data_IF_309653214564
#
_entry.id   IF_309653214564
#
_cell.length_a   1.000
_cell.length_b   1.000
_cell.length_c   1.000
_cell.angle_alpha   90.00
_cell.angle_beta   90.00
_cell.angle_gamma   90.00
#
_symmetry.space_group_name_H-M   'P 1'
#
loop_
_entity.id
_entity.type
_entity.pdbx_description
1 polymer ?
#
# COMPACT_ATOMS: atom_id res chain seq x y z
N UNK A 1 1.01 -34.97 -6.49
CA UNK A 1 0.88 -34.43 -8.40
C UNK A 1 0.99 -32.62 -8.19
N UNK A 2 2.34 -32.14 -8.07
CA UNK A 2 2.57 -31.04 -8.30
C UNK A 2 1.71 -30.26 -9.19
N UNK A 3 0.87 -29.20 -9.44
CA UNK A 3 -0.04 -28.20 -9.72
C UNK A 3 0.89 -26.90 -9.54
N UNK A 4 2.09 -26.93 -10.25
CA UNK A 4 2.65 -25.99 -10.31
C UNK A 4 2.09 -25.04 -11.01
N UNK A 5 1.33 -24.17 -10.19
CA UNK A 5 0.12 -22.90 -10.48
C UNK A 5 0.85 -22.13 -11.38
N UNK A 6 0.80 -22.48 -12.66
CA UNK A 6 1.48 -21.66 -13.85
C UNK A 6 0.60 -19.54 -13.26
N UNK A 7 0.98 -19.08 -12.65
CA UNK A 7 0.96 -17.64 -12.58
C UNK A 7 0.58 -17.21 -13.53
N UNK A 8 -0.53 -16.77 -14.08
CA UNK A 8 -0.95 -15.86 -15.36
C UNK A 8 -0.41 -14.69 -15.43
N UNK A 9 0.33 -14.83 -16.70
CA UNK A 9 0.93 -13.61 -16.70
C UNK A 9 0.46 -11.79 -15.94
N UNK A 10 0.87 -11.35 -14.62
CA UNK A 10 0.18 -10.27 -14.83
C UNK A 10 0.08 -8.96 -15.38
N UNK A 11 -0.89 -8.55 -15.54
CA UNK A 11 -1.39 -7.39 -16.33
C UNK A 11 -0.38 -6.35 -16.43
N UNK A 12 0.18 -5.81 -17.35
CA UNK A 12 1.02 -4.77 -17.41
C UNK A 12 0.65 -3.10 -16.40
N UNK A 13 -0.42 -2.98 -15.94
CA UNK A 13 -1.04 -1.77 -14.73
C UNK A 13 -1.27 -2.38 -13.78
N UNK A 14 -1.42 -3.63 -13.37
CA UNK A 14 -1.84 -4.13 -12.13
C UNK A 14 -0.59 -4.48 -11.35
N UNK A 15 -0.30 -3.93 -9.89
CA UNK A 15 0.27 -4.50 -8.77
C UNK A 15 1.25 -6.16 -8.84
N UNK A 16 2.59 -5.83 -8.74
CA UNK A 16 2.68 -7.29 -8.41
C UNK A 16 3.44 -7.65 -6.87
N UNK A 17 3.33 -6.89 -6.48
CA UNK A 17 3.37 -6.87 -4.98
C UNK A 17 1.93 -6.49 -3.91
N UNK A 18 2.32 -7.86 -2.65
CA UNK A 18 0.98 -7.54 -1.64
C UNK A 18 1.28 -5.87 -1.01
N UNK A 19 0.03 -5.52 -0.93
CA UNK A 19 0.58 -3.89 -0.17
C UNK A 19 0.59 -4.68 1.42
N UNK A 20 1.35 -3.45 1.42
CA UNK A 20 2.30 -3.54 2.97
C UNK A 20 1.32 -2.58 4.08
N UNK A 21 1.07 -1.64 3.77
CA UNK A 21 0.11 -0.52 4.17
C UNK A 21 -1.11 -0.18 3.72
N UNK A 22 -2.05 -0.16 4.66
CA UNK A 22 -3.24 0.71 4.02
C UNK A 22 -3.63 1.55 5.14
N UNK A 23 -4.94 2.18 5.07
CA UNK A 23 -5.42 3.15 5.96
C UNK A 23 -6.84 2.58 6.60
N UNK A 24 -7.12 2.53 8.20
CA UNK A 24 -8.11 2.17 8.87
C UNK A 24 -8.79 3.46 8.79
N UNK A 25 -10.29 3.06 9.02
CA UNK A 25 -11.29 4.08 9.43
C UNK A 25 -11.34 5.33 9.94
N UNK A 26 -10.45 4.91 10.81
CA UNK A 26 -9.96 6.03 12.00
C UNK A 26 -8.86 7.12 11.40
N UNK A 27 -8.19 6.97 9.87
CA UNK A 27 -7.75 7.55 9.07
C UNK A 27 -5.83 7.38 9.89
N UNK A 28 -5.69 6.04 10.49
CA UNK A 28 -4.08 6.05 10.57
C UNK A 28 -3.70 4.75 9.41
N UNK A 29 -2.31 4.93 9.67
CA UNK A 29 -2.08 4.14 8.58
C UNK A 29 -1.05 2.74 9.13
N UNK A 30 -1.62 2.14 8.66
CA UNK A 30 -1.15 0.52 9.47
C UNK A 30 -0.51 -0.22 8.40
N UNK A 31 0.74 -0.85 9.19
CA UNK A 31 1.28 -2.25 8.68
C UNK A 31 0.51 -3.41 8.84
N UNK A 32 0.38 -3.70 7.22
CA UNK A 32 -0.97 -4.76 7.65
C UNK A 32 -0.55 -6.43 7.41
N UNK A 33 1.21 -6.04 8.46
CA UNK A 33 1.79 -7.19 9.19
C UNK A 33 0.80 -8.46 9.57
N UNK A 34 0.59 -9.32 9.33
CA UNK A 34 0.10 -9.99 10.49
C UNK A 34 -1.68 -10.64 9.83
N UNK A 35 -2.10 -10.05 8.73
CA UNK A 35 -2.99 -10.86 7.81
C UNK A 35 -2.94 -11.47 7.31
N UNK A 36 -3.68 -12.67 7.89
CA UNK A 36 -3.87 -14.30 6.92
C UNK A 36 -4.70 -14.14 5.97
N UNK A 37 -5.56 -12.83 5.72
CA UNK A 37 -6.49 -13.12 4.42
C UNK A 37 -5.84 -12.48 3.06
N UNK A 38 -5.22 -10.92 3.61
CA UNK A 38 -4.90 -10.14 2.63
C UNK A 38 -4.13 -11.25 1.17
N UNK A 39 -2.96 -11.90 1.64
CA UNK A 39 -2.76 -12.36 0.46
C UNK A 39 -3.46 -13.12 -0.48
N UNK A 40 -4.35 -13.99 0.01
CA UNK A 40 -4.98 -14.72 -0.97
C UNK A 40 -6.35 -13.70 -1.64
N UNK A 41 -6.63 -12.67 -0.69
CA UNK A 41 -7.64 -11.59 -1.21
C UNK A 41 -6.98 -11.19 -2.59
N UNK A 42 -5.39 -10.72 -2.15
CA UNK A 42 -4.76 -9.92 -3.17
C UNK A 42 -4.67 -10.91 -4.22
N UNK A 43 -3.91 -12.18 -4.29
CA UNK A 43 -3.93 -13.52 -5.48
C UNK A 43 -5.51 -13.47 -6.36
N UNK A 44 -6.32 -13.53 -5.35
CA UNK A 44 -7.84 -13.56 -6.29
C UNK A 44 -7.95 -11.84 -6.79
N UNK A 45 -7.50 -10.77 -6.60
CA UNK A 45 -7.99 -9.64 -7.27
C UNK A 45 -6.78 -9.88 -8.44
N UNK A 46 -5.34 -10.16 -8.21
CA UNK A 46 -4.55 -10.87 -9.71
C UNK A 46 -5.31 -11.45 -10.31
N UNK A 47 -5.50 -12.14 -10.05
CA UNK A 47 -6.67 -13.30 -11.13
C UNK A 47 -7.50 -12.54 -11.69
N UNK A 48 -8.14 -11.65 -11.05
CA UNK A 48 -8.98 -11.35 -12.17
C UNK A 48 -8.78 -10.07 -13.20
N UNK A 49 -7.88 -9.92 -12.92
CA UNK A 49 -6.70 -9.28 -14.21
C UNK A 49 -7.47 -9.52 -15.71
N UNK A 50 -7.96 -8.51 -16.30
CA UNK A 50 -8.74 -8.67 -18.11
C UNK A 50 -7.25 -9.79 -18.60
N UNK A 51 -8.22 -10.56 -19.04
CA UNK A 51 -7.50 -11.71 -20.11
C UNK A 51 -7.34 -11.59 -20.95
N UNK A 52 -7.25 -10.30 -21.76
CA UNK A 52 -7.31 -9.36 -23.10
C UNK A 52 -8.09 -11.04 -24.21
N UNK A 53 -9.50 -11.39 -24.48
CA UNK A 53 -9.86 -12.36 -24.92
C UNK A 53 -10.35 -11.78 -26.32
N UNK A 54 -10.43 -10.23 -26.43
CA UNK A 54 -11.16 -9.94 -27.27
C UNK A 54 -10.02 -8.25 -27.61
N UNK A 55 -10.21 -8.23 -28.68
CA UNK A 55 -9.16 -7.46 -29.29
C UNK A 55 -9.69 -7.00 -30.84
N UNK A 56 -9.25 -6.13 -30.94
CA UNK A 56 -9.44 -5.03 -32.54
C UNK A 56 -8.19 -3.83 -32.85
N UNK A 57 -7.74 -4.30 -33.94
CA UNK A 57 -7.23 -3.15 -35.07
C UNK A 57 -7.75 -1.81 -34.63
N UNK A 58 -6.97 -0.75 -34.09
CA UNK A 58 -7.75 0.43 -34.03
C UNK A 58 -6.10 1.29 -34.96
N UNK A 59 -7.13 2.33 -35.80
CA UNK A 59 -6.33 3.35 -36.27
C UNK A 59 -6.46 5.03 -35.46
N UNK A 60 -5.24 5.38 -35.46
CA UNK A 60 -5.11 7.08 -34.84
C UNK A 60 -3.94 8.00 -35.56
N UNK A 61 -3.75 9.17 -35.47
CA UNK A 61 -2.94 9.84 -35.57
C UNK A 61 -2.37 10.12 -34.73
N UNK A 62 -0.71 10.19 -35.18
CA UNK A 62 0.42 10.37 -33.88
C UNK A 62 0.20 12.10 -34.11
N UNK A 63 1.43 12.99 -33.39
CA UNK A 63 1.78 13.61 -33.01
C UNK A 63 2.73 14.38 -34.45
N UNK A 64 2.95 13.41 -35.18
CA UNK A 64 4.02 13.40 -36.42
C UNK A 64 2.74 13.93 -37.54
N UNK A 65 1.83 13.40 -37.36
CA UNK A 65 0.73 13.62 -38.54
C UNK A 65 0.58 11.93 -38.99
N UNK A 66 1.30 11.04 -38.65
CA UNK A 66 1.45 9.72 -39.67
C UNK A 66 0.20 9.06 -38.86
N UNK A 67 -0.24 8.00 -39.86
CA UNK A 67 -1.58 7.06 -39.32
C UNK A 67 -0.25 5.99 -38.32
N UNK A 68 -1.15 5.29 -37.38
CA UNK A 68 -0.57 4.68 -36.63
C UNK A 68 -1.48 3.37 -36.67
N UNK A 69 -1.48 2.25 -36.42
CA UNK A 69 -2.49 1.09 -36.28
C UNK A 69 -1.73 0.26 -35.14
N UNK A 70 -2.51 -0.70 -34.10
CA UNK A 70 -2.23 -1.11 -33.40
C UNK A 70 -3.58 -2.37 -32.51
N UNK A 71 -3.36 -2.89 -31.59
CA UNK A 71 -3.89 -4.04 -31.80
C UNK A 71 -4.51 -3.54 -29.93
N UNK A 72 -5.92 -3.42 -29.76
CA UNK A 72 -6.24 -2.42 -28.34
C UNK A 72 -7.61 -3.89 -28.02
N UNK A 73 -7.14 -4.18 -26.65
CA UNK A 73 -8.15 -5.04 -25.58
C UNK A 73 -9.56 -4.30 -25.69
N UNK A 74 -10.44 -4.94 -26.08
CA UNK A 74 -11.92 -4.16 -25.90
C UNK A 74 -12.50 -4.23 -24.96
N UNK A 75 -11.97 -4.92 -23.60
CA UNK A 75 -12.70 -5.22 -22.76
C UNK A 75 -11.89 -4.05 -21.29
N UNK A 76 -10.37 -3.89 -21.39
CA UNK A 76 -9.41 -3.02 -20.51
C UNK A 76 -9.11 -1.82 -21.30
N UNK A 77 -9.18 -1.91 -22.96
CA UNK A 77 -8.28 -0.84 -23.53
C UNK A 77 -6.98 -1.15 -23.71
N UNK A 78 -6.25 -1.56 -22.71
CA UNK A 78 -4.67 -1.61 -23.14
C UNK A 78 -3.96 -1.99 -24.43
N UNK A 79 -2.89 -1.46 -24.84
CA UNK A 79 -2.68 -1.41 -26.33
C UNK A 79 -1.53 -3.44 -26.19
N UNK A 80 -1.91 -3.91 -26.56
CA UNK A 80 -1.59 -5.41 -26.52
C UNK A 80 -0.30 -5.09 -27.50
N UNK A 81 -0.15 -4.34 -28.38
CA UNK A 81 0.35 -4.68 -29.48
C UNK A 81 1.87 -3.36 -29.69
N UNK A 82 2.90 -3.58 -30.31
CA UNK A 82 3.40 -2.43 -30.71
C UNK A 82 2.70 -1.87 -31.81
N UNK A 83 3.73 -1.50 -33.12
CA UNK A 83 3.20 -0.51 -34.25
C UNK A 83 2.88 -1.40 -35.21
N UNK A 84 1.45 -2.28 -36.06
CA UNK A 84 1.23 -2.55 -36.67
C UNK A 84 1.70 -1.85 -37.99
N UNK A 85 2.43 -2.66 -39.15
CA UNK A 85 2.03 -2.32 -40.61
C UNK A 85 0.85 -2.15 -40.86
N UNK A 86 0.46 -1.26 -42.15
CA UNK A 86 -0.54 -0.52 -42.41
C UNK A 86 -1.67 -1.85 -43.24
N UNK A 87 -0.35 -3.08 -44.08
CA UNK A 87 -0.93 -3.76 -44.61
C UNK A 87 -1.92 -4.84 -43.81
N UNK A 88 -0.83 -5.04 -42.75
CA UNK A 88 -1.23 -5.88 -41.95
C UNK A 88 -3.01 -5.59 -41.25
N UNK A 89 -3.25 -4.38 -40.33
CA UNK A 89 -4.05 -3.52 -40.30
C UNK A 89 -5.11 -3.73 -41.06
N UNK A 90 -4.76 -3.56 -42.41
CA UNK A 90 -6.21 -3.33 -43.20
C UNK A 90 -6.97 -4.99 -43.24
N UNK A 91 -5.72 -5.71 -43.27
CA UNK A 91 -5.70 -7.30 -43.58
C UNK A 91 -6.63 -7.97 -42.31
N UNK A 92 -6.58 -7.56 -40.87
CA UNK A 92 -7.39 -8.04 -39.98
C UNK A 92 -8.38 -7.02 -39.90
N UNK A 93 -8.22 -5.76 -40.36
CA UNK A 93 -9.85 -4.80 -40.25
C UNK A 93 -9.77 -4.14 -39.52
N UNK A 94 -9.97 -3.28 -39.29
CA UNK A 94 -9.44 -1.56 -38.87
C UNK A 94 -11.27 -1.22 -38.42
N UNK A 95 -11.14 -1.54 -36.35
CA UNK A 95 -12.62 -0.79 -35.85
C UNK A 95 -12.76 0.54 -36.27
N UNK A 96 -13.90 0.64 -36.90
CA UNK A 96 -14.65 1.85 -37.13
C UNK A 96 -15.44 2.06 -36.02
N UNK A 97 -15.97 1.72 -34.90
CA UNK A 97 -16.55 2.52 -33.22
C UNK A 97 -15.61 2.23 -32.25
N UNK A 98 -14.33 1.90 -32.30
CA UNK A 98 -13.23 1.70 -31.56
C UNK A 98 -12.03 2.53 -31.71
N UNK A 99 -12.16 3.89 -31.01
CA UNK A 99 -11.69 4.99 -31.24
C UNK A 99 -9.91 4.89 -29.93
N UNK A 100 -9.29 5.27 -30.74
CA UNK A 100 -8.14 5.61 -29.60
C UNK A 100 -8.48 5.92 -28.37
N UNK A 101 -9.26 7.25 -28.36
CA UNK A 101 -9.85 7.80 -27.24
C UNK A 101 -10.61 7.22 -26.39
N UNK A 102 -11.42 6.23 -27.11
CA UNK A 102 -12.27 5.26 -26.32
C UNK A 102 -11.31 4.02 -25.52
N UNK A 103 -10.62 3.69 -26.24
CA UNK A 103 -9.34 2.67 -25.88
C UNK A 103 -8.54 3.66 -24.70
N UNK A 104 -8.11 4.62 -24.85
CA UNK A 104 -7.31 5.26 -23.58
C UNK A 104 -8.66 5.60 -22.61
N UNK A 105 -9.79 5.92 -22.64
CA UNK A 105 -10.53 6.67 -21.11
C UNK A 105 -11.27 4.49 -20.99
N UNK A 106 -11.34 3.59 -21.37
CA UNK A 106 -11.33 2.11 -20.92
C UNK A 106 -10.34 1.78 -20.32
N UNK A 107 -9.22 2.25 -20.57
CA UNK A 107 -7.94 1.95 -19.70
C UNK A 107 -7.88 2.70 -18.66
N UNK A 108 -7.74 3.71 -18.88
CA UNK A 108 -8.19 4.30 -17.38
C UNK A 108 -9.26 4.40 -16.34
N UNK A 109 -10.25 4.12 -17.22
CA UNK A 109 -11.45 3.42 -15.89
C UNK A 109 -10.89 1.34 -15.37
N UNK A 110 -10.72 1.47 -15.95
CA UNK A 110 -9.90 0.19 -15.84
C UNK A 110 -8.63 0.33 -14.29
N UNK A 111 -7.96 0.81 -14.82
CA UNK A 111 -6.66 1.22 -13.81
C UNK A 111 -7.33 2.09 -12.75
N UNK A 112 -8.30 2.96 -12.75
CA UNK A 112 -9.07 3.45 -11.54
C UNK A 112 -9.84 2.65 -10.83
N UNK A 113 -10.83 1.73 -11.26
CA UNK A 113 -11.56 0.66 -10.83
C UNK A 113 -10.44 -0.63 -9.96
N UNK A 114 -9.31 -0.68 -10.90
CA UNK A 114 -8.27 -2.53 -9.83
C UNK A 114 -7.35 -1.46 -8.50
N UNK A 115 -7.58 0.08 -9.36
CA UNK A 115 -6.49 0.73 -7.92
C UNK A 115 -7.41 0.81 -6.99
N UNK A 116 -8.68 1.67 -7.05
CA UNK A 116 -9.93 1.01 -5.85
C UNK A 116 -9.80 0.46 -5.20
N UNK A 117 -10.25 -1.10 -6.37
CA UNK A 117 -10.58 -2.12 -5.19
C UNK A 117 -9.27 -2.62 -4.31
N UNK A 118 -7.72 -2.72 -4.69
CA UNK A 118 -6.55 -2.79 -3.98
C UNK A 118 -6.64 -2.32 -2.92
N UNK A 119 -6.75 -0.78 -3.13
CA UNK A 119 -7.01 0.09 -1.84
C UNK A 119 -8.23 -0.10 -0.76
N UNK A 120 -9.27 -0.79 -1.40
CA UNK A 120 -9.94 -1.30 -0.79
C UNK A 120 -10.00 -2.06 0.12
N UNK A 121 -8.99 -3.58 -0.47
CA UNK A 121 -8.37 -4.58 0.09
C UNK A 121 -7.25 -4.42 1.00
N UNK A 122 -6.67 -3.41 0.64
CA UNK A 122 -5.30 -2.98 1.89
C UNK A 122 -5.82 -1.90 3.16
N UNK A 123 -7.06 -1.35 2.76
CA UNK A 123 -8.02 -0.84 3.75
C UNK A 123 -8.59 -1.50 4.81
N UNK A 124 -9.63 -2.65 4.10
CA UNK A 124 -10.24 -3.76 5.35
C UNK A 124 -8.78 -4.74 5.98
N UNK A 125 -7.98 -5.04 5.37
CA UNK A 125 -6.73 -5.46 6.33
C UNK A 125 -6.37 -4.68 7.15
N UNK A 126 -6.25 -3.29 6.84
CA UNK A 126 -5.65 -2.43 8.20
C UNK A 126 -7.14 -2.19 9.33
N UNK A 127 -8.28 -2.25 8.96
CA UNK A 127 -9.57 -2.53 10.00
C UNK A 127 -9.57 -3.91 10.78
N UNK A 128 -9.01 -4.75 10.38
CA UNK A 128 -9.04 -5.99 10.79
C UNK A 128 -8.07 -6.34 11.59
N UNK A 129 -6.41 -5.67 11.23
CA UNK A 129 -5.66 -5.70 11.86
C UNK A 129 -5.17 -4.92 13.08
N UNK A 130 -5.52 -3.60 12.87
CA UNK A 130 -5.29 -2.71 13.98
C UNK A 130 -5.64 -2.52 15.00
N UNK A 131 -7.13 -3.16 15.34
CA UNK A 131 -7.37 -3.55 16.77
C UNK A 131 -6.26 -4.72 17.79
N UNK A 132 -6.09 -5.60 17.36
CA UNK A 132 -5.18 -6.87 17.40
C UNK A 132 -3.30 -6.62 17.95
N UNK A 133 -3.08 -5.29 16.80
CA UNK A 133 -2.14 -4.49 16.99
C UNK A 133 -1.74 -3.45 17.66
N UNK A 134 -2.86 -3.11 18.27
CA UNK A 134 -3.03 -2.37 19.24
C UNK A 134 -3.34 -3.17 20.79
N UNK A 135 -4.17 -3.83 20.84
CA UNK A 135 -4.00 -4.86 21.71
C UNK A 135 -3.04 -5.44 22.36
N UNK A 136 -1.89 -5.99 21.35
CA UNK A 136 -0.52 -6.69 21.38
C UNK A 136 0.16 -5.03 22.15
N UNK A 137 -0.05 -4.49 21.98
CA UNK A 137 1.13 -3.13 22.41
C UNK A 137 0.28 -3.02 23.61
N UNK A 138 -0.64 -2.72 23.57
CA UNK A 138 -0.90 -2.59 25.32
C UNK A 138 -0.62 -4.25 26.46
N UNK A 139 -0.78 -4.83 25.73
CA UNK A 139 -0.48 -5.88 26.48
C UNK A 139 1.39 -6.18 26.67
N UNK A 140 2.14 -5.92 25.51
CA UNK A 140 3.51 -5.53 25.85
C UNK A 140 4.13 -4.67 27.03
N UNK A 141 3.14 -3.53 27.02
CA UNK A 141 3.74 -2.09 27.94
C UNK A 141 2.80 -2.70 29.30
N UNK A 142 2.07 -3.76 29.30
CA UNK A 142 1.62 -3.92 30.87
C UNK A 142 2.77 -5.59 31.15
N UNK A 143 4.00 -5.83 30.13
CA UNK A 143 4.47 -7.08 30.84
C UNK A 143 5.77 -7.09 31.60
N UNK A 144 5.86 -7.79 32.34
CA UNK A 144 7.46 -7.45 33.21
C UNK A 144 8.88 -6.51 32.97
N UNK A 145 8.72 -7.24 31.15
CA UNK A 145 9.79 -7.26 30.37
C UNK A 145 10.12 -5.85 30.55
N UNK A 146 8.81 -5.17 29.33
CA UNK A 146 8.59 -3.76 29.85
C UNK A 146 8.46 -3.12 31.03
N UNK A 147 7.80 -3.40 32.11
CA UNK A 147 7.90 -2.57 33.78
C UNK A 147 9.52 -2.59 33.89
N UNK A 148 10.21 -3.62 33.79
CA UNK A 148 11.54 -4.03 34.09
C UNK A 148 12.45 -2.30 33.08
N UNK A 149 12.69 -2.70 31.57
CA UNK A 149 13.29 -1.69 31.02
C UNK A 149 12.59 0.05 31.00
N UNK A 150 11.53 0.33 31.59
CA UNK A 150 11.14 1.46 31.79
C UNK A 150 11.89 1.95 33.48
N UNK A 151 11.79 1.14 34.62
CA UNK A 151 12.31 1.37 35.41
C UNK A 151 13.88 1.88 35.31
N UNK A 152 14.39 0.41 34.19
CA UNK A 152 16.00 1.23 34.51
C UNK A 152 16.06 2.43 33.85
N UNK A 153 15.25 2.78 32.36
CA UNK A 153 15.15 4.20 31.72
C UNK A 153 14.89 5.29 33.04
N UNK A 154 13.87 5.54 34.11
CA UNK A 154 13.58 6.39 34.71
C UNK A 154 14.46 6.21 36.08
N UNK A 155 15.01 5.56 36.35
CA UNK A 155 16.69 5.62 37.12
C UNK A 155 17.81 6.37 36.74
N UNK A 156 18.01 5.72 35.53
CA UNK A 156 18.93 6.65 34.43
C UNK A 156 19.24 7.82 34.59
N UNK A 157 17.70 8.40 34.43
CA UNK A 157 17.25 9.80 34.82
C UNK A 157 17.15 10.38 35.67
N UNK A 158 17.44 10.39 36.67
CA UNK A 158 17.25 10.40 37.93
C UNK A 158 16.30 10.74 38.35
N UNK A 159 14.74 10.28 37.67
CA UNK A 159 13.58 10.31 37.93
C UNK A 159 13.16 12.11 37.77
N UNK A 160 14.26 12.45 36.48
CA UNK A 160 14.11 14.06 36.05
C UNK A 160 14.02 14.16 34.79
N UNK A 161 12.95 14.37 34.23
CA UNK A 161 12.18 14.74 32.91
C UNK A 161 13.36 15.14 31.72
N UNK A 162 14.24 14.32 30.58
CA UNK A 162 15.45 14.66 29.82
C UNK A 162 14.69 15.61 28.94
N UNK A 163 13.42 15.55 28.77
CA UNK A 163 12.76 16.92 27.58
C UNK A 163 13.00 18.59 28.38
N UNK A 164 12.26 18.64 29.62
CA UNK A 164 12.46 19.68 29.98
C UNK A 164 13.63 20.21 31.19
N UNK A 165 14.44 19.07 32.33
CA UNK A 165 14.98 19.29 32.86
C UNK A 165 14.76 19.70 34.05
N UNK A 166 13.55 20.11 34.29
CA UNK A 166 12.49 20.40 35.57
C UNK A 166 11.51 19.74 36.16
N UNK A 167 10.98 19.14 35.36
CA UNK A 167 9.76 18.17 36.10
C UNK A 167 9.90 16.69 36.32
N UNK A 168 9.66 15.99 37.58
CA UNK A 168 9.52 14.41 37.43
C UNK A 168 9.25 13.69 36.38
N UNK A 169 9.68 13.05 35.95
CA UNK A 169 9.71 12.57 34.82
C UNK A 169 8.58 10.69 35.16
N UNK A 170 7.73 10.72 34.99
CA UNK A 170 6.41 9.91 35.03
C UNK A 170 6.41 9.11 33.72
N UNK A 171 6.96 9.01 32.69
CA UNK A 171 6.63 8.27 31.90
C UNK A 171 7.72 8.10 30.63
N UNK A 172 7.99 7.10 29.92
CA UNK A 172 9.15 6.94 29.07
C UNK A 172 8.62 6.38 27.45
N UNK A 173 8.89 7.35 26.65
CA UNK A 173 8.68 7.94 25.09
C UNK A 173 9.66 7.31 24.30
N UNK A 174 9.05 6.19 23.33
CA UNK A 174 10.19 5.83 22.60
C UNK A 174 9.95 7.21 21.02
N UNK A 175 11.46 7.06 20.94
CA UNK A 175 12.22 7.54 20.05
C UNK A 175 11.92 7.19 18.71
N UNK A 176 11.62 5.71 18.47
CA UNK A 176 11.43 4.96 17.25
C UNK A 176 10.88 3.66 17.71
N UNK A 177 10.07 2.80 17.00
CA UNK A 177 9.65 1.61 17.01
C UNK A 177 10.65 0.57 16.69
N UNK A 178 11.41 0.67 16.14
CA UNK A 178 12.50 -0.29 15.20
C UNK A 178 12.63 -1.69 15.74
N UNK A 179 12.58 -1.41 16.86
CA UNK A 179 13.19 -2.83 17.66
C UNK A 179 12.11 -2.94 18.79
N UNK A 180 10.95 -2.86 18.79
CA UNK A 180 10.05 -2.81 19.84
C UNK A 180 10.11 -4.31 20.52
N UNK A 181 9.56 -4.39 21.62
CA UNK A 181 10.14 -5.94 22.28
C UNK A 181 11.50 -6.19 22.54
N UNK A 182 12.31 -5.67 21.90
CA UNK A 182 13.62 -5.79 21.94
C UNK A 182 14.43 -4.38 22.28
N UNK A 183 14.11 -3.54 22.75
CA UNK A 183 14.86 -1.94 22.40
C UNK A 183 15.94 -1.69 22.93
N UNK A 184 17.14 -0.67 22.47
CA UNK A 184 18.12 -0.19 22.66
C UNK A 184 17.79 0.88 23.93
N UNK A 185 18.27 0.68 24.94
CA UNK A 185 18.13 1.62 25.75
C UNK A 185 17.90 3.66 25.41
N UNK A 186 18.86 3.83 24.46
CA UNK A 186 18.90 4.89 23.93
C UNK A 186 17.60 4.85 23.15
N UNK A 187 17.20 4.53 22.71
CA UNK A 187 15.75 4.32 21.81
C UNK A 187 14.52 4.83 22.67
N UNK A 188 14.58 4.88 23.78
CA UNK A 188 14.21 5.20 25.18
C UNK A 188 14.42 6.80 25.83
N UNK A 189 13.55 7.57 26.27
CA UNK A 189 13.91 8.85 27.09
C UNK A 189 12.86 8.84 28.03
N UNK A 190 12.84 9.56 29.21
CA UNK A 190 11.93 9.51 30.17
C UNK A 190 11.32 10.93 30.15
N UNK A 191 10.37 11.07 30.33
CA UNK A 191 9.21 12.47 29.87
C UNK A 191 8.78 12.62 31.43
N UNK A 192 8.20 13.91 31.29
CA UNK A 192 6.85 13.67 32.09
C UNK A 192 5.88 13.71 31.18
N UNK A 193 4.71 14.16 31.58
CA UNK A 193 3.29 14.18 30.87
C UNK A 193 3.15 15.37 29.73
N UNK A 194 3.37 16.10 30.35
CA UNK A 194 3.67 17.49 29.54
C UNK A 194 4.59 17.59 28.56
N UNK A 195 5.51 17.35 28.51
CA UNK A 195 6.89 17.05 27.12
C UNK A 195 6.61 15.95 26.41
N UNK A 196 5.80 15.09 27.16
CA UNK A 196 5.16 13.41 26.52
C UNK A 196 4.23 13.94 25.69
N UNK A 197 3.24 15.03 26.00
CA UNK A 197 1.96 15.02 25.12
C UNK A 197 2.42 15.79 24.09
N UNK A 198 3.39 16.93 23.98
CA UNK A 198 3.98 18.14 23.33
C UNK A 198 5.06 17.31 22.47
N UNK A 199 5.71 15.67 22.54
CA UNK A 199 5.71 15.08 21.32
C UNK A 199 4.86 14.67 20.55
N UNK A 200 4.05 14.32 21.37
CA UNK A 200 2.87 13.83 20.17
C UNK A 200 1.74 14.80 19.49
N UNK A 201 2.00 15.95 19.44
CA UNK A 201 1.62 17.08 18.86
C UNK A 201 2.03 17.02 17.60
N UNK A 202 1.00 17.09 16.13
CA UNK A 202 1.61 17.16 14.91
C UNK A 202 2.28 18.26 14.74
N UNK A 203 3.34 18.53 14.18
CA UNK A 203 3.70 19.56 14.04
C UNK A 203 2.54 20.81 13.70
N UNK A 204 2.62 22.17 13.55
CA UNK A 204 1.75 22.92 13.50
C UNK A 204 2.39 23.66 12.14
N UNK A 205 1.71 23.48 11.19
CA UNK A 205 2.58 23.98 10.20
C UNK A 205 1.78 25.46 10.76
N UNK A 206 3.01 26.46 10.78
CA UNK A 206 3.47 27.74 10.59
C UNK A 206 3.42 28.23 9.30
#
# INVERSE_FOLDING_TARGET
MNEQSKLLPLHPVDESECPQWGTAEDGRRVLLKGDERLPALFAQWQADACRHSHRVVIRFTNAGGQAMHQHCCTGCGYAESRWLKREDAEREGVAVDFTKDRAASLSNQYRAERLARLTALANSAADRIQPQQREEYSDYLRSPAWQRRRSKVLSRANHTCEGCLTNPATDVHHLTYAHKGAEFAFELVALCEPCHTRWHQPERAE
#
